data_IF_505142106233
#
_entry.id   IF_505142106233
#
_cell.length_a   1.000
_cell.length_b   1.000
_cell.length_c   1.000
_cell.angle_alpha   90.00
_cell.angle_beta   90.00
_cell.angle_gamma   90.00
#
_symmetry.space_group_name_H-M   'P 1'
#
loop_
_entity.id
_entity.type
_entity.pdbx_description
1 polymer ?
#
# COMPACT_ATOMS: atom_id res chain seq x y z
N UNK A 1 30.23 -41.85 50.64
CA UNK A 1 29.08 -42.02 49.66
C UNK A 1 27.86 -41.56 49.31
N UNK A 2 28.56 -40.41 48.74
CA UNK A 2 27.34 -39.11 48.10
C UNK A 2 26.64 -39.31 46.91
N UNK A 3 25.21 -39.18 47.38
CA UNK A 3 24.05 -39.37 46.04
C UNK A 3 23.44 -38.60 45.27
N UNK A 4 24.28 -38.37 44.01
CA UNK A 4 23.70 -37.42 43.06
C UNK A 4 22.21 -37.21 43.04
N UNK A 5 21.45 -35.97 43.28
CA UNK A 5 19.64 -36.47 42.35
C UNK A 5 20.05 -36.23 41.12
N UNK A 6 19.24 -37.23 40.65
CA UNK A 6 18.99 -37.04 38.73
C UNK A 6 17.88 -36.24 38.32
N UNK A 7 18.18 -35.40 37.90
CA UNK A 7 17.19 -34.06 37.62
C UNK A 7 16.36 -34.73 36.41
N UNK A 8 15.34 -35.23 35.97
CA UNK A 8 14.52 -35.32 34.90
C UNK A 8 13.71 -34.00 34.01
N UNK A 9 15.09 -34.48 32.75
CA UNK A 9 14.27 -33.55 32.14
C UNK A 9 13.15 -33.68 31.49
N UNK A 10 12.28 -32.72 31.95
CA UNK A 10 11.00 -32.97 30.90
C UNK A 10 10.45 -32.44 29.86
N UNK A 11 10.46 -32.91 28.51
CA UNK A 11 9.99 -32.40 27.25
C UNK A 11 9.55 -31.53 27.29
N UNK A 12 10.06 -30.07 27.14
CA UNK A 12 9.26 -28.83 26.64
C UNK A 12 8.44 -29.75 24.85
N UNK A 13 7.08 -29.40 25.13
CA UNK A 13 6.18 -29.50 24.08
C UNK A 13 6.62 -28.57 22.99
N UNK A 14 6.82 -28.51 22.25
CA UNK A 14 6.41 -27.54 21.10
C UNK A 14 5.45 -26.77 21.16
N UNK A 15 5.28 -25.75 21.82
CA UNK A 15 4.14 -24.47 21.75
C UNK A 15 4.38 -24.25 20.11
N UNK A 16 3.02 -24.71 19.26
CA UNK A 16 3.15 -24.07 17.90
C UNK A 16 3.17 -22.59 17.87
N UNK A 17 3.90 -21.94 17.22
CA UNK A 17 4.14 -20.93 17.13
C UNK A 17 2.37 -20.36 16.20
N UNK A 18 1.78 -19.24 16.98
CA UNK A 18 0.12 -18.77 16.43
C UNK A 18 0.54 -18.63 14.73
N UNK A 19 -0.37 -18.89 14.46
CA UNK A 19 -0.13 -19.50 13.00
C UNK A 19 -0.01 -18.04 12.17
N UNK A 20 0.94 -17.61 11.26
CA UNK A 20 1.29 -16.40 10.76
C UNK A 20 0.09 -16.59 9.63
N UNK A 21 -0.88 -15.80 9.18
CA UNK A 21 -1.55 -15.59 8.54
C UNK A 21 -0.79 -15.22 7.88
N UNK A 22 -1.05 -16.64 5.98
CA UNK A 22 -0.06 -16.16 5.19
C UNK A 22 -0.60 -15.07 4.18
N UNK A 23 0.20 -14.26 4.09
CA UNK A 23 0.17 -13.17 3.12
C UNK A 23 0.00 -13.23 1.65
N UNK A 24 -1.47 -13.23 1.45
CA UNK A 24 -1.52 -14.01 -0.22
C UNK A 24 -0.22 -12.66 -0.87
N UNK A 25 0.37 -13.55 -1.37
CA UNK A 25 1.22 -12.86 -2.69
C UNK A 25 0.46 -12.21 -3.92
N UNK A 26 0.61 -10.64 -3.76
CA UNK A 26 0.05 -10.20 -4.50
C UNK A 26 1.39 -9.17 -5.44
N UNK A 27 0.60 -8.59 -6.27
CA UNK A 27 1.51 -7.40 -7.30
C UNK A 27 1.80 -6.18 -6.44
N UNK A 28 2.79 -5.99 -5.99
CA UNK A 28 2.96 -4.38 -5.50
C UNK A 28 3.90 -3.58 -6.87
N UNK A 29 3.05 -2.54 -7.41
CA UNK A 29 4.00 -1.76 -8.65
C UNK A 29 4.08 -0.28 -7.54
N UNK A 30 5.10 -0.19 -7.19
CA UNK A 30 6.30 0.82 -6.68
C UNK A 30 6.40 2.25 -8.07
N UNK A 31 6.76 3.26 -7.23
CA UNK A 31 7.37 4.20 -8.01
C UNK A 31 7.38 5.63 -7.01
N UNK A 32 8.54 6.52 -7.43
CA UNK A 32 9.24 7.91 -6.87
C UNK A 32 9.39 8.62 -7.82
N UNK A 33 10.32 9.72 -7.31
CA UNK A 33 10.90 10.73 -8.47
C UNK A 33 12.51 10.21 -7.38
N UNK A 34 13.48 11.57 -8.03
CA UNK A 34 14.33 11.50 -7.22
C UNK A 34 14.66 11.80 -5.54
N UNK A 35 13.15 11.86 -5.15
CA UNK A 35 13.42 12.04 -3.00
C UNK A 35 13.28 11.23 -2.64
N UNK A 36 12.97 10.30 -3.59
CA UNK A 36 12.69 8.94 -2.91
C UNK A 36 13.32 7.60 -3.34
N UNK A 37 14.47 7.95 -4.21
CA UNK A 37 15.10 6.69 -5.04
C UNK A 37 15.75 6.09 -3.88
N UNK A 38 15.96 6.06 -2.91
CA UNK A 38 17.25 5.23 -1.75
C UNK A 38 16.12 4.71 -1.36
N UNK A 39 14.88 5.23 -0.76
CA UNK A 39 13.89 4.41 -0.33
C UNK A 39 12.90 3.73 -1.27
N UNK A 40 13.11 3.48 -2.08
CA UNK A 40 12.79 2.30 -3.25
C UNK A 40 13.46 1.05 -3.20
N UNK A 41 14.56 1.29 -3.20
CA UNK A 41 15.40 0.49 -3.00
C UNK A 41 14.89 -0.75 -1.72
N UNK A 42 15.54 0.13 -0.71
CA UNK A 42 14.52 -0.83 0.71
C UNK A 42 13.74 -1.12 0.73
N UNK A 43 12.53 -0.57 0.10
CA UNK A 43 10.95 -1.31 0.21
C UNK A 43 10.58 -1.77 -0.99
N UNK A 44 11.34 -1.95 -1.90
CA UNK A 44 11.49 -3.12 -2.95
C UNK A 44 12.38 -4.55 -2.09
N UNK A 45 12.73 -4.29 -1.48
CA UNK A 45 13.82 -5.92 -1.13
C UNK A 45 13.05 -6.14 0.46
N UNK A 46 12.18 -5.34 0.91
CA UNK A 46 11.22 -5.61 1.98
C UNK A 46 9.98 -6.08 1.79
N UNK A 47 9.70 -5.96 0.62
CA UNK A 47 8.48 -6.45 -0.24
C UNK A 47 8.33 -7.81 -0.78
N UNK A 48 9.71 -8.14 -1.82
CA UNK A 48 10.22 -9.06 -2.01
C UNK A 48 10.58 -9.94 -1.05
N UNK A 49 11.15 -9.94 0.23
CA UNK A 49 11.47 -11.06 1.45
C UNK A 49 9.97 -11.17 2.01
N UNK A 50 8.96 -10.40 1.99
CA UNK A 50 7.40 -10.82 2.45
C UNK A 50 6.75 -11.58 1.36
N UNK A 51 7.24 -11.74 0.50
CA UNK A 51 6.72 -13.09 -0.99
C UNK A 51 6.17 -11.89 -1.96
N UNK A 52 5.89 -10.58 -1.76
CA UNK A 52 5.29 -10.05 -3.22
C UNK A 52 6.12 -9.49 -4.36
N UNK A 53 5.04 -9.91 -5.42
CA UNK A 53 5.83 -9.44 -6.87
C UNK A 53 6.02 -8.11 -6.86
N UNK A 54 7.23 -7.42 -6.95
CA UNK A 54 7.71 -5.69 -6.83
C UNK A 54 7.94 -6.06 -8.45
N UNK A 55 7.19 -4.51 -8.99
CA UNK A 55 7.38 -3.81 -9.98
C UNK A 55 7.62 -2.40 -10.13
N UNK A 56 8.90 -1.74 -10.17
CA UNK A 56 9.30 -0.71 -10.28
C UNK A 56 9.19 0.08 -11.40
N UNK A 57 8.64 1.21 -11.43
CA UNK A 57 8.29 2.10 -12.38
C UNK A 57 9.33 3.66 -12.30
N UNK A 58 10.33 3.25 -11.63
CA UNK A 58 10.86 4.39 -11.68
C UNK A 58 11.11 5.67 -10.61
N UNK A 59 12.05 6.47 -10.77
CA UNK A 59 13.26 6.36 -11.87
C UNK A 59 14.20 5.17 -12.09
N UNK A 60 15.00 4.80 -12.94
CA UNK A 60 16.10 3.62 -13.07
C UNK A 60 17.28 4.13 -12.48
N UNK A 61 17.41 5.60 -12.26
CA UNK A 61 18.80 6.31 -11.87
C UNK A 61 18.56 8.04 -11.33
N UNK A 62 19.00 8.25 -10.64
CA UNK A 62 19.29 9.71 -9.82
C UNK A 62 19.30 10.86 -10.90
N UNK A 63 18.15 11.49 -11.31
CA UNK A 63 18.25 13.06 -11.87
C UNK A 63 17.65 14.11 -10.93
N UNK A 64 17.87 14.55 -10.99
CA UNK A 64 17.44 16.11 -9.64
C UNK A 64 16.16 16.88 -10.39
N UNK A 65 16.33 16.64 -11.86
CA UNK A 65 15.54 17.66 -12.04
C UNK A 65 14.10 16.35 -13.16
N UNK A 66 13.96 15.17 -12.09
CA UNK A 66 12.80 13.92 -12.62
C UNK A 66 11.78 14.82 -12.24
N UNK A 67 10.87 14.25 -12.88
CA UNK A 67 8.92 15.02 -12.65
C UNK A 67 8.46 13.71 -12.16
N UNK A 68 8.00 13.47 -11.18
CA UNK A 68 6.65 12.03 -10.13
C UNK A 68 6.14 11.91 -11.23
N UNK A 69 5.04 12.90 -11.85
CA UNK A 69 3.48 13.01 -12.27
C UNK A 69 4.17 11.56 -13.29
N UNK A 70 5.17 11.89 -13.88
CA UNK A 70 5.32 10.51 -14.98
C UNK A 70 5.03 8.88 -14.20
N UNK A 71 6.08 8.79 -13.54
CA UNK A 71 5.95 7.82 -12.41
C UNK A 71 5.22 7.63 -12.09
N UNK A 72 4.47 7.85 -11.50
CA UNK A 72 3.53 7.95 -10.20
C UNK A 72 1.86 7.24 -11.42
N UNK A 73 1.75 7.96 -12.41
CA UNK A 73 0.63 7.99 -13.36
C UNK A 73 1.16 6.33 -13.68
N UNK A 74 2.53 5.91 -14.28
CA UNK A 74 2.49 4.54 -15.03
C UNK A 74 2.21 3.70 -13.94
N UNK A 75 2.65 3.70 -12.40
CA UNK A 75 2.07 2.76 -11.35
C UNK A 75 0.55 2.66 -11.47
N UNK A 76 0.07 3.64 -11.17
CA UNK A 76 -1.26 3.39 -10.83
C UNK A 76 -2.22 3.00 -11.88
N UNK A 77 -1.57 3.06 -13.19
CA UNK A 77 -2.45 2.42 -15.09
C UNK A 77 -2.11 1.21 -14.48
N UNK A 78 -0.85 0.65 -13.98
CA UNK A 78 -0.49 -0.77 -13.64
C UNK A 78 -1.52 -1.39 -12.70
N UNK A 79 -1.52 -0.96 -11.56
CA UNK A 79 -2.23 -1.27 -10.25
C UNK A 79 -3.59 -1.61 -11.15
N UNK A 80 -4.70 -0.30 -11.63
CA UNK A 80 -5.43 -0.70 -11.99
C UNK A 80 -6.06 -1.54 -13.42
N UNK A 81 -4.58 -1.80 -14.31
CA UNK A 81 -5.20 -2.98 -15.33
C UNK A 81 -4.95 -4.21 -14.83
N UNK A 82 -4.02 -4.29 -13.33
CA UNK A 82 -4.15 -5.74 -13.06
C UNK A 82 -5.46 -6.33 -11.93
N UNK A 83 -5.67 -5.27 -11.44
CA UNK A 83 -7.34 -5.33 -10.73
C UNK A 83 -8.30 -5.71 -11.78
N UNK A 84 -8.38 -5.02 -12.69
CA UNK A 84 -9.11 -5.05 -13.98
C UNK A 84 -9.39 -6.91 -15.32
N UNK A 85 -7.90 -7.17 -14.73
CA UNK A 85 -7.38 -8.29 -15.49
C UNK A 85 -7.76 -9.44 -14.11
N UNK A 86 -7.82 -8.96 -13.01
CA UNK A 86 -8.08 -10.32 -11.42
C UNK A 86 -6.94 -10.55 -10.88
N UNK A 87 -6.02 -9.94 -11.23
CA UNK A 87 -4.91 -9.71 -10.60
C UNK A 87 -4.86 -8.90 -9.49
N UNK A 88 -4.84 -9.46 -7.93
CA UNK A 88 -4.70 -8.96 -7.14
C UNK A 88 -3.26 -7.83 -7.15
N UNK A 89 -3.64 -6.78 -6.82
CA UNK A 89 -2.18 -5.69 -7.17
C UNK A 89 -2.80 -4.57 -6.26
N UNK A 90 -1.01 -3.67 -5.89
CA UNK A 90 -1.78 -2.53 -5.07
C UNK A 90 -0.42 -1.81 -5.35
N UNK A 91 -0.42 -0.43 -5.61
CA UNK A 91 0.28 0.11 -5.30
C UNK A 91 1.51 1.18 -4.60
N UNK A 92 2.68 1.40 -4.14
CA UNK A 92 2.83 2.21 -3.10
C UNK A 92 3.71 3.53 -3.96
N UNK A 93 3.17 4.40 -3.77
CA UNK A 93 3.91 5.95 -4.85
C UNK A 93 4.48 6.86 -3.51
N UNK A 94 5.69 7.57 -3.81
CA UNK A 94 6.37 8.53 -2.84
C UNK A 94 7.22 9.26 -2.98
N UNK A 95 7.51 9.97 -2.53
CA UNK A 95 8.42 11.36 -3.09
C UNK A 95 8.68 12.07 -1.52
N UNK A 96 9.30 13.32 -1.82
CA UNK A 96 9.52 14.27 -0.83
C UNK A 96 8.23 14.49 0.51
N UNK A 97 6.95 14.99 -0.10
CA UNK A 97 5.81 14.55 0.82
C UNK A 97 4.29 13.96 1.05
N UNK A 98 4.67 13.00 -0.67
CA UNK A 98 3.31 12.16 -1.08
C UNK A 98 2.28 12.97 -1.41
N UNK A 99 2.20 14.34 -1.29
CA UNK A 99 1.04 14.73 -1.62
C UNK A 99 0.93 14.97 -3.42
N UNK A 100 2.04 15.39 -4.39
CA UNK A 100 2.00 15.66 -5.45
C UNK A 100 2.24 13.83 -5.94
N UNK A 101 2.21 13.38 -5.38
CA UNK A 101 2.22 11.64 -5.84
C UNK A 101 1.22 11.00 -5.62
N UNK A 102 0.66 11.26 -4.84
CA UNK A 102 -1.32 10.69 -4.21
C UNK A 102 -2.09 11.74 -5.92
N UNK A 103 -1.68 12.92 -5.90
CA UNK A 103 -2.66 13.57 -6.57
C UNK A 103 -2.38 13.22 -8.10
N UNK A 104 -1.40 12.95 -8.62
CA UNK A 104 -0.68 12.33 -9.61
C UNK A 104 -1.60 10.95 -10.03
N UNK A 105 -1.21 9.88 -9.35
CA UNK A 105 -1.62 8.57 -8.71
C UNK A 105 -3.78 8.67 -8.98
N UNK A 106 -4.02 9.68 -8.01
CA UNK A 106 -5.64 9.87 -8.51
C UNK A 106 -5.65 10.52 -9.81
N UNK A 107 -5.29 10.75 -10.86
CA UNK A 107 -5.89 11.06 -12.44
C UNK A 107 -6.14 10.49 -12.89
N UNK A 108 -5.37 8.69 -12.61
CA UNK A 108 -5.82 7.63 -13.47
C UNK A 108 -7.44 7.21 -12.99
N UNK A 109 -8.26 7.00 -13.81
CA UNK A 109 -9.70 6.39 -13.15
C UNK A 109 -9.70 5.12 -13.04
N UNK A 110 -9.92 4.98 -11.97
CA UNK A 110 -10.30 3.47 -10.87
C UNK A 110 -9.38 3.59 -9.83
N UNK A 111 -8.11 4.63 -10.25
CA UNK A 111 -7.36 4.67 -8.82
C UNK A 111 -8.13 5.12 -8.14
N UNK A 112 -7.83 4.50 -6.46
CA UNK A 112 -7.78 5.28 -5.52
C UNK A 112 -6.64 5.66 -4.15
N UNK A 113 -5.97 6.92 -4.70
CA UNK A 113 -4.91 6.95 -3.83
C UNK A 113 -4.82 7.68 -2.64
N UNK A 114 -4.60 7.11 -1.50
CA UNK A 114 -4.51 7.84 -0.27
C UNK A 114 -3.33 8.29 0.38
N UNK A 115 -3.35 9.38 0.90
CA UNK A 115 -2.33 10.00 1.82
C UNK A 115 -2.03 9.74 2.83
N UNK A 116 -1.18 8.30 3.48
CA UNK A 116 -1.28 7.77 4.55
C UNK A 116 0.59 8.35 5.32
N UNK A 117 0.08 8.85 6.38
CA UNK A 117 1.23 9.58 7.55
C UNK A 117 0.77 9.11 9.04
N UNK A 118 0.20 7.43 9.45
CA UNK A 118 0.29 6.92 10.25
C UNK A 118 -0.49 5.58 10.07
N UNK A 119 -0.33 4.64 10.98
CA UNK A 119 -0.92 3.11 11.09
C UNK A 119 -2.28 3.24 10.78
N UNK A 120 -3.11 4.27 12.02
CA UNK A 120 -4.56 4.31 11.26
C UNK A 120 -5.09 5.08 10.17
N UNK A 121 -4.32 6.23 9.07
CA UNK A 121 -4.50 6.20 7.67
C UNK A 121 -4.41 5.54 7.23
N UNK A 122 -3.57 4.25 7.26
CA UNK A 122 -3.10 3.25 6.32
C UNK A 122 -4.65 2.20 6.53
N UNK A 123 -5.22 1.91 7.80
CA UNK A 123 -5.99 1.29 8.22
C UNK A 123 -7.30 1.52 7.17
N UNK A 124 -7.55 2.71 7.76
CA UNK A 124 -8.82 3.74 7.02
C UNK A 124 -8.89 4.01 5.52
N UNK A 125 -7.95 4.00 5.18
CA UNK A 125 -7.58 3.97 3.57
C UNK A 125 -8.03 2.90 2.73
N UNK A 126 -7.84 1.45 3.36
CA UNK A 126 -8.22 0.43 2.85
C UNK A 126 -9.58 -0.06 3.39
N UNK A 127 -9.82 0.06 4.73
CA UNK A 127 -11.04 -0.52 4.94
C UNK A 127 -12.59 0.34 4.81
N UNK A 128 -12.30 1.81 4.79
CA UNK A 128 -13.29 2.82 4.67
C UNK A 128 -13.30 2.79 2.69
N UNK A 129 -12.10 3.01 2.29
CA UNK A 129 -12.32 3.68 0.66
C UNK A 129 -11.69 2.75 -0.53
N UNK A 130 -11.06 1.36 0.31
CA UNK A 130 -10.61 0.09 -0.74
C UNK A 130 -9.43 1.08 -1.25
N UNK A 131 -8.72 1.79 -1.04
CA UNK A 131 -7.57 2.46 -1.66
C UNK A 131 -6.56 1.27 -2.39
N UNK A 132 -6.51 1.55 -3.48
CA UNK A 132 -5.52 0.57 -4.32
C UNK A 132 -4.26 1.00 -4.56
N UNK A 133 -4.10 2.81 -4.21
CA UNK A 133 -2.68 3.05 -3.92
C UNK A 133 -2.12 4.09 -2.65
N UNK A 134 -1.30 3.52 -2.15
CA UNK A 134 -0.75 4.38 -1.18
C UNK A 134 0.10 5.63 -1.40
N UNK A 135 0.02 6.57 -1.03
CA UNK A 135 1.38 7.41 -1.63
C UNK A 135 1.69 7.68 0.24
N UNK A 136 3.13 7.68 0.24
CA UNK A 136 3.89 7.99 1.45
C UNK A 136 4.95 9.39 1.62
N UNK A 137 5.36 10.35 2.27
CA UNK A 137 6.08 11.41 2.36
C UNK A 137 7.41 10.71 2.72
N UNK A 138 8.65 10.38 1.63
CA UNK A 138 9.66 9.88 2.37
C UNK A 138 10.47 10.91 3.38
N UNK A 139 10.24 12.13 3.02
CA UNK A 139 11.25 12.88 3.89
C UNK A 139 10.13 13.41 4.69
N UNK A 140 8.87 12.69 5.20
CA UNK A 140 8.00 12.95 6.48
C UNK A 140 8.29 11.70 7.88
N UNK A 141 8.93 11.07 7.33
CA UNK A 141 9.25 9.87 8.09
C UNK A 141 10.50 8.85 8.24
N UNK A 142 10.71 8.41 8.97
CA UNK A 142 11.86 7.29 9.12
C UNK A 142 11.40 6.13 8.10
N UNK A 143 12.58 5.86 7.66
CA UNK A 143 12.16 4.07 7.04
C UNK A 143 11.06 2.90 7.43
N UNK A 144 11.53 3.33 8.62
CA UNK A 144 10.86 1.57 9.89
C UNK A 144 9.36 2.69 9.92
N UNK A 145 9.18 3.77 10.13
CA UNK A 145 7.71 4.00 10.30
C UNK A 145 6.91 4.34 8.87
N UNK A 146 7.77 4.43 7.45
CA UNK A 146 6.88 4.17 6.40
C UNK A 146 6.75 2.60 5.71
N UNK A 147 7.94 2.06 6.07
CA UNK A 147 7.46 0.56 5.90
C UNK A 147 6.87 0.15 6.62
N UNK A 148 6.12 0.14 8.15
CA UNK A 148 4.89 -0.22 8.73
C UNK A 148 3.80 0.48 8.50
N UNK A 149 3.60 1.70 8.15
CA UNK A 149 2.42 1.80 7.13
C UNK A 149 2.23 1.53 6.04
N UNK A 150 3.09 1.12 4.96
CA UNK A 150 3.01 0.59 4.34
C UNK A 150 2.39 -1.29 4.27
N UNK A 151 2.91 -1.98 5.00
CA UNK A 151 2.68 -3.21 5.73
C UNK A 151 0.92 -3.41 5.75
N UNK A 152 0.82 -2.18 6.94
CA UNK A 152 -0.36 -2.16 7.44
C UNK A 152 -1.09 -1.96 6.41
N UNK A 153 -1.46 -1.10 5.71
CA UNK A 153 -1.96 -0.69 3.79
C UNK A 153 -2.12 -1.97 3.53
N UNK A 154 -0.52 -3.02 2.92
CA UNK A 154 -0.90 -3.99 2.34
C UNK A 154 -1.87 -5.13 3.12
N UNK A 155 -1.51 -5.46 4.42
CA UNK A 155 -2.45 -6.03 4.94
C UNK A 155 -3.82 -5.92 5.22
N UNK A 156 -4.25 -4.50 5.01
CA UNK A 156 -5.62 -4.24 5.64
C UNK A 156 -6.76 -4.73 4.72
N UNK A 157 -7.94 -4.99 4.69
CA UNK A 157 -8.45 -5.88 4.22
C UNK A 157 -10.14 -4.92 3.81
N UNK A 158 -10.71 -4.47 3.17
CA UNK A 158 -11.89 -3.48 2.77
C UNK A 158 -12.74 -4.13 3.58
N UNK A 159 -13.66 -2.98 4.48
CA UNK A 159 -15.02 -3.41 5.33
C UNK A 159 -16.10 -4.25 4.47
N UNK A 160 -15.92 -4.09 3.18
CA UNK A 160 -17.35 -4.49 2.62
C UNK A 160 -18.68 -3.58 3.49
N UNK A 161 -18.23 -2.80 3.78
CA UNK A 161 -19.74 -2.12 4.26
C UNK A 161 -20.44 -1.36 3.30
N UNK A 162 -21.45 -1.84 3.22
CA UNK A 162 -22.61 -0.22 2.64
C UNK A 162 -22.27 0.44 2.13
N UNK A 163 -21.79 1.13 3.63
CA UNK A 163 -22.26 2.68 3.06
C UNK A 163 -20.61 3.15 3.10
N UNK A 164 -19.53 2.43 2.64
CA UNK A 164 -18.42 2.53 2.33
C UNK A 164 -18.08 2.25 0.59
N UNK A 165 -18.91 0.83 0.45
CA UNK A 165 -19.40 0.69 -1.14
C UNK A 165 -19.90 2.22 -2.12
N UNK A 166 -21.06 1.99 -1.43
CA UNK A 166 -21.98 3.26 -2.08
C UNK A 166 -21.16 4.17 -2.20
N UNK A 167 -20.42 4.60 -1.58
CA UNK A 167 -19.50 6.13 -1.75
C UNK A 167 -18.37 5.94 -2.72
N UNK A 168 -17.45 4.44 -3.01
CA UNK A 168 -16.56 4.17 -3.78
C UNK A 168 -17.50 3.86 -5.28
N UNK A 169 -18.47 3.71 -5.42
CA UNK A 169 -19.86 3.88 -6.35
C UNK A 169 -20.11 5.13 -6.97
N UNK A 170 -19.79 6.15 -5.60
CA UNK A 170 -20.03 7.33 -6.57
C UNK A 170 -18.73 8.31 -7.26
N UNK A 171 -17.48 7.78 -6.86
CA UNK A 171 -16.51 8.35 -7.43
C UNK A 171 -16.37 7.66 -8.77
N UNK A 172 -16.77 6.27 -8.81
CA UNK A 172 -16.83 6.22 -10.19
C UNK A 172 -17.99 5.95 -10.96
N UNK A 173 -18.95 6.59 -10.49
CA UNK A 173 -20.34 7.23 -11.43
C UNK A 173 -19.40 8.61 -12.01
N UNK A 174 -19.00 9.46 -10.74
CA UNK A 174 -18.08 10.56 -11.24
C UNK A 174 -16.93 10.53 -12.71
N UNK A 175 -16.22 9.35 -12.57
CA UNK A 175 -15.40 9.41 -13.46
C UNK A 175 -15.77 9.29 -14.47
N UNK A 176 -16.91 8.07 -14.63
CA UNK A 176 -17.22 7.32 -16.05
C UNK A 176 -18.13 8.98 -16.59
N UNK A 177 -19.12 9.34 -15.85
CA UNK A 177 -20.28 10.41 -15.82
C UNK A 177 -20.39 11.94 -16.10
N UNK A 178 -19.19 11.73 -15.25
CA UNK A 178 -19.28 13.49 -14.86
C UNK A 178 -20.09 14.09 -13.85
N UNK A 179 -20.96 13.05 -13.64
CA UNK A 179 -22.39 13.23 -12.32
C UNK A 179 -22.29 12.26 -11.28
N UNK A 180 -22.78 12.82 -10.40
CA UNK A 180 -22.86 12.28 -9.03
C UNK A 180 -24.58 11.55 -8.53
N UNK A 181 -24.92 10.84 -8.36
CA UNK A 181 -26.11 10.41 -7.65
C UNK A 181 -26.34 10.80 -6.36
N UNK A 182 -27.46 11.57 -5.95
CA UNK A 182 -27.92 12.06 -4.70
C UNK A 182 -27.26 13.29 -4.30
N UNK A 183 -26.97 14.12 -5.59
CA UNK A 183 -26.86 15.48 -5.47
C UNK A 183 -27.55 16.30 -5.68
N UNK A 184 -28.14 16.97 -4.33
CA UNK A 184 -29.23 17.87 -4.29
C UNK A 184 -28.67 19.19 -4.52
N UNK A 185 -28.75 19.68 -6.05
CA UNK A 185 -28.56 21.44 -5.90
C UNK A 185 -29.70 21.98 -5.29
N UNK A 186 -29.56 22.40 -3.92
CA UNK A 186 -30.66 23.27 -3.58
C UNK A 186 -30.68 24.86 -4.27
N UNK A 187 -31.47 25.07 -5.27
CA UNK A 187 -31.72 26.37 -5.80
C UNK A 187 -31.94 27.43 -4.97
#
# INVERSE_FOLDING_TARGET
>A
MLILPTYFFASRGTVAAPGFCRVSTMRIHIATDHAGLEFSKDLAEHLALEGHEVIDHGPASFDPLDDYPSFCIRAAKAVVADLKSGVESLGVVFGGSGNGEQMAANKVPGARAALVWSVNTAVLAREHNDANVCAIGARQHSIDEALLFIDTFINTTFSDEQRHQRRIDQLGEFETTGQISGFVTSD
#
